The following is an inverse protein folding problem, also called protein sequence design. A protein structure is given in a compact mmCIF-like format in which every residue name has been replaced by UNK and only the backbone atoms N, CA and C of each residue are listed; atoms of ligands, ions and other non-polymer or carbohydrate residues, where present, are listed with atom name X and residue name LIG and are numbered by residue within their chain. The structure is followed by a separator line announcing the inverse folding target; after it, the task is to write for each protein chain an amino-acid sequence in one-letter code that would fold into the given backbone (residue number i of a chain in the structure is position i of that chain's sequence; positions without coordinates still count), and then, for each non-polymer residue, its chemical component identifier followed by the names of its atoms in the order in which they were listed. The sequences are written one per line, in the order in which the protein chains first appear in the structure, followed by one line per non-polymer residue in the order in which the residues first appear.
data_IF_801191159013
#
_entry.id   IF_801191159013
#
_cell.length_a   1.000
_cell.length_b   1.000
_cell.length_c   1.000
_cell.angle_alpha   90.00
_cell.angle_beta   90.00
_cell.angle_gamma   90.00
#
_symmetry.space_group_name_H-M   'P 1'
#
loop_
_entity.id
_entity.type
_entity.pdbx_description
1 polymer ?
#
# COMPACT_ATOMS: atom_id res chain seq x y z
N UNK A 1 -9.84 21.71 -17.12
CA UNK A 1 -8.52 21.18 -16.10
C UNK A 1 -8.46 20.13 -15.99
N UNK A 2 -7.25 19.63 -16.32
CA UNK A 2 -7.10 18.03 -16.75
C UNK A 2 -6.98 17.43 -15.11
N UNK A 3 -7.92 16.76 -14.56
CA UNK A 3 -7.58 15.91 -13.65
C UNK A 3 -6.11 15.33 -13.57
N UNK A 4 -5.75 15.55 -12.94
CA UNK A 4 -4.33 14.80 -12.97
C UNK A 4 -4.79 13.17 -12.43
N UNK A 5 -4.54 12.30 -13.76
CA UNK A 5 -5.01 10.91 -13.42
C UNK A 5 -2.83 10.42 -13.24
N UNK A 6 -3.26 9.66 -12.20
CA UNK A 6 -1.79 9.26 -11.82
C UNK A 6 -1.41 7.69 -11.66
N UNK A 7 -0.20 7.09 -12.18
CA UNK A 7 -0.33 6.15 -11.83
C UNK A 7 0.57 5.33 -10.68
N UNK A 8 0.20 4.81 -10.06
CA UNK A 8 0.59 4.25 -8.53
C UNK A 8 0.50 2.52 -8.72
N UNK A 9 1.78 2.12 -7.81
CA UNK A 9 2.46 1.11 -7.30
C UNK A 9 1.65 0.47 -6.26
N UNK A 10 0.73 -0.44 -6.28
CA UNK A 10 0.41 -0.83 -4.62
C UNK A 10 1.37 -2.55 -4.32
N UNK A 11 1.87 -2.24 -3.39
CA UNK A 11 2.17 -3.64 -2.84
C UNK A 11 1.52 -4.67 -2.00
N UNK A 12 1.19 -5.64 -2.67
CA UNK A 12 0.38 -5.88 -1.52
C UNK A 12 0.98 -7.12 -1.17
N UNK A 13 1.16 -6.84 0.70
CA UNK A 13 1.99 -7.57 1.79
C UNK A 13 1.87 -8.44 2.07
N UNK A 14 1.67 -9.79 2.05
CA UNK A 14 0.89 -10.91 2.50
C UNK A 14 2.11 -11.63 3.82
N UNK A 15 2.57 -11.20 4.05
CA UNK A 15 3.76 -11.90 5.28
C UNK A 15 5.14 -10.28 5.69
N UNK A 16 5.16 -9.86 6.41
CA UNK A 16 6.24 -8.91 6.87
C UNK A 16 7.28 -9.77 7.06
N UNK A 17 7.28 -10.92 7.90
CA UNK A 17 8.54 -12.27 8.34
C UNK A 17 9.01 -13.03 7.38
N UNK A 18 8.09 -12.99 6.47
CA UNK A 18 8.48 -13.79 5.17
C UNK A 18 9.21 -12.80 4.19
N UNK A 19 8.61 -11.32 4.54
CA UNK A 19 9.37 -10.69 3.40
C UNK A 19 8.16 -10.72 1.93
N UNK A 20 7.02 -10.69 1.94
CA UNK A 20 6.36 -12.09 0.75
C UNK A 20 5.37 -10.54 0.41
N UNK A 21 5.33 -10.11 -0.44
CA UNK A 21 4.77 -9.23 -1.19
C UNK A 21 4.50 -9.04 -2.96
N UNK A 22 3.48 -8.33 -3.64
CA UNK A 22 3.20 -8.55 -4.85
C UNK A 22 3.00 -7.20 -5.41
N UNK A 23 3.42 -6.83 -6.23
CA UNK A 23 3.27 -5.37 -6.67
C UNK A 23 2.41 -5.36 -7.77
N UNK A 24 1.24 -4.44 -7.80
CA UNK A 24 0.02 -4.25 -8.50
C UNK A 24 0.20 -2.77 -8.65
N UNK A 25 0.24 -2.71 -10.55
CA UNK A 25 0.32 -0.95 -10.76
C UNK A 25 -1.31 -0.84 -11.34
N UNK A 26 -1.62 0.55 -10.43
CA UNK A 26 -2.94 0.82 -11.12
C UNK A 26 -2.64 2.31 -12.16
N UNK A 27 -3.33 1.94 -12.90
CA UNK A 27 -3.30 3.29 -14.06
C UNK A 27 -4.67 4.53 -13.82
N UNK A 28 -4.59 5.49 -14.17
CA UNK A 28 -5.79 6.57 -14.18
C UNK A 28 -6.45 6.92 -12.65
N UNK A 29 -5.41 6.58 -11.78
CA UNK A 29 -6.16 6.81 -10.23
C UNK A 29 -6.30 8.29 -10.09
N UNK A 30 -7.33 9.11 -9.34
CA UNK A 30 -8.10 9.69 -9.17
C UNK A 30 -7.40 10.54 -8.05
N UNK A 31 -6.53 11.67 -7.58
CA UNK A 31 -5.73 12.06 -6.55
C UNK A 31 -6.84 12.72 -5.25
N UNK A 32 -8.04 13.36 -6.00
CA UNK A 32 -8.67 13.51 -5.06
C UNK A 32 -10.01 12.98 -4.29
N UNK A 33 -10.03 11.52 -4.51
CA UNK A 33 -10.82 10.60 -3.60
C UNK A 33 -10.14 10.38 -2.62
N UNK A 34 -10.75 9.95 -1.47
CA UNK A 34 -10.28 9.87 -0.43
C UNK A 34 -9.87 8.07 -0.23
N UNK A 35 -8.65 8.07 0.53
CA UNK A 35 -8.13 7.08 0.86
C UNK A 35 -9.02 6.13 1.10
N UNK A 36 -10.07 6.11 2.04
CA UNK A 36 -11.15 4.94 2.13
C UNK A 36 -11.33 4.26 1.11
N UNK A 37 -12.04 5.31 -0.24
CA UNK A 37 -12.46 4.89 -1.52
C UNK A 37 -12.02 3.92 -1.67
N UNK A 38 -10.53 4.59 -2.14
CA UNK A 38 -9.54 3.92 -2.51
C UNK A 38 -9.06 2.33 -1.95
N UNK A 39 -9.40 2.05 -0.69
CA UNK A 39 -9.17 0.52 -0.01
C UNK A 39 -10.63 0.35 -0.31
N UNK A 40 -11.65 0.66 -0.54
CA UNK A 40 -12.74 0.03 -0.81
C UNK A 40 -12.64 -0.58 -2.25
N UNK A 41 -11.81 0.08 -3.16
CA UNK A 41 -11.79 -0.54 -4.84
C UNK A 41 -11.02 -1.63 -4.64
N UNK A 42 -10.07 -1.11 -4.30
CA UNK A 42 -8.78 -2.21 -3.73
C UNK A 42 -8.94 -4.01 -3.54
N UNK A 43 -10.27 -3.70 -1.96
CA UNK A 43 -10.52 -4.38 -1.79
C UNK A 43 -11.36 -5.49 -2.84
N UNK A 44 -12.42 -4.40 -3.64
CA UNK A 44 -13.15 -5.23 -4.54
C UNK A 44 -12.46 -5.61 -5.94
N UNK A 45 -11.59 -4.89 -6.33
CA UNK A 45 -10.06 -5.41 -7.52
C UNK A 45 -9.77 -6.64 -7.20
N UNK A 46 -8.95 -6.71 -6.06
CA UNK A 46 -8.12 -7.73 -5.62
C UNK A 46 -8.42 -9.38 -6.40
N UNK A 47 -9.65 -9.18 -5.34
CA UNK A 47 -9.82 -11.22 -5.87
C UNK A 47 -10.12 -11.24 -7.27
N UNK A 48 -10.50 -10.17 -7.57
CA UNK A 48 -10.96 -10.59 -9.65
C UNK A 48 -9.61 -10.82 -10.16
N UNK A 49 -8.53 -10.23 -9.77
CA UNK A 49 -7.41 -9.92 -10.58
C UNK A 49 -6.68 -11.83 -10.76
N UNK A 50 -7.27 -12.31 -11.64
CA UNK A 50 -6.80 -14.06 -11.97
C UNK A 50 -5.28 -14.16 -12.03
N UNK A 51 -4.49 -12.84 -12.57
CA UNK A 51 -3.19 -12.84 -12.37
C UNK A 51 -2.43 -13.07 -11.01
N UNK A 52 -3.43 -12.73 -9.75
CA UNK A 52 -2.95 -12.89 -8.57
C UNK A 52 -3.11 -14.06 -8.31
N UNK A 53 -1.77 -14.93 -7.72
CA UNK A 53 -2.48 -16.10 -6.90
C UNK A 53 -2.75 -16.05 -5.73
N UNK A 54 -4.20 -17.28 -5.73
CA UNK A 54 -4.96 -16.98 -4.28
C UNK A 54 -4.46 -16.67 -2.97
N UNK A 55 -3.15 -16.81 -2.78
CA UNK A 55 -3.24 -16.27 -0.58
C UNK A 55 -3.15 -14.99 -1.21
N UNK A 56 -2.65 -14.19 -2.31
CA UNK A 56 -2.77 -12.58 -2.12
C UNK A 56 -4.58 -11.81 -2.54
N UNK A 57 -4.93 -12.88 -3.33
CA UNK A 57 -6.24 -12.58 -3.75
C UNK A 57 -7.36 -12.95 -2.35
N UNK A 58 -6.80 -14.07 -1.45
CA UNK A 58 -7.96 -14.28 -0.59
C UNK A 58 -7.19 -13.70 0.85
N UNK A 59 -6.35 -12.78 0.92
CA UNK A 59 -5.81 -12.20 2.20
C UNK A 59 -6.81 -11.05 2.37
N UNK A 60 -6.34 -10.52 4.28
CA UNK A 60 -7.09 -9.75 4.87
C UNK A 60 -6.06 -8.54 4.62
N UNK A 61 -6.38 -7.28 3.59
CA UNK A 61 -5.78 -6.06 3.42
C UNK A 61 -6.64 -5.02 3.85
N UNK A 62 -6.34 -3.59 5.04
CA UNK A 62 -7.31 -2.79 5.59
C UNK A 62 -6.23 -1.78 5.93
N UNK A 63 -5.42 -1.71 5.96
CA UNK A 63 -4.39 -0.33 5.73
C UNK A 63 -3.23 -0.04 4.66
N UNK A 64 -2.83 1.01 4.44
CA UNK A 64 -2.34 1.78 3.02
C UNK A 64 -0.90 2.26 3.74
N UNK A 65 0.17 2.49 3.42
CA UNK A 65 1.09 2.85 4.04
C UNK A 65 2.47 3.50 2.67
N UNK A 66 2.80 4.84 2.54
CA UNK A 66 4.03 4.95 1.58
C UNK A 66 4.88 4.07 1.52
N UNK A 67 5.93 3.52 0.59
CA UNK A 67 6.90 3.43 0.52
C UNK A 67 7.92 3.91 0.35
N UNK A 68 7.55 4.85 -0.74
CA UNK A 68 8.18 5.11 -1.87
C UNK A 68 7.58 6.46 -2.99
N UNK A 69 8.22 7.59 -2.56
CA UNK A 69 7.58 8.58 -3.13
C UNK A 69 8.39 9.40 -4.31
N UNK A 70 8.19 9.64 -5.77
CA UNK A 70 9.08 10.05 -6.43
C UNK A 70 10.34 11.32 -5.76
N UNK A 71 11.51 11.03 -6.41
CA UNK A 71 12.38 12.19 -5.80
C UNK A 71 12.53 11.77 -4.39
N UNK A 72 11.84 11.20 -3.72
CA UNK A 72 12.94 11.14 -2.44
C UNK A 72 13.69 9.63 -2.10
N UNK A 73 14.32 9.90 -1.43
CA UNK A 73 15.50 8.22 -1.01
C UNK A 73 14.60 7.63 -0.67
N UNK A 74 14.60 6.49 -2.17
CA UNK A 74 14.03 5.03 -1.74
C UNK A 74 14.74 4.57 -0.42
N UNK A 75 14.17 4.27 0.48
CA UNK A 75 14.82 3.39 1.72
C UNK A 75 15.19 1.55 1.55
N UNK A 76 15.80 1.38 2.03
CA UNK A 76 16.49 0.25 1.70
C UNK A 76 15.71 -1.22 2.53
N UNK A 77 14.35 -1.00 2.55
CA UNK A 77 13.57 -1.67 3.05
C UNK A 77 12.55 -2.51 2.37
N UNK A 78 12.70 -4.03 2.36
CA UNK A 78 12.63 -4.79 1.35
C UNK A 78 11.08 -4.98 0.92
N UNK A 79 10.41 -4.98 2.62
CA UNK A 79 8.86 -4.93 2.39
C UNK A 79 8.02 -3.90 2.74
N UNK A 80 8.38 -3.03 4.30
CA UNK A 80 7.75 -2.02 4.78
C UNK A 80 8.58 -1.45 5.59
N UNK A 81 8.72 -0.08 6.31
CA UNK A 81 9.56 0.61 6.96
C UNK A 81 8.36 0.42 8.47
N UNK A 82 9.39 0.46 9.23
CA UNK A 82 9.08 0.45 10.98
C UNK A 82 8.52 2.05 11.31
N UNK A 83 9.26 3.05 10.77
CA UNK A 83 9.30 4.23 10.75
C UNK A 83 8.56 4.95 10.00
N UNK A 84 8.44 6.53 10.77
CA UNK A 84 7.91 7.28 10.78
C UNK A 84 6.13 6.95 10.30
N UNK A 85 5.48 5.98 11.14
CA UNK A 85 3.89 5.50 10.99
C UNK A 85 3.13 7.17 10.71
N UNK A 86 3.34 8.15 11.39
CA UNK A 86 2.66 9.07 11.42
C UNK A 86 1.96 9.90 10.44
N UNK A 87 3.70 9.43 9.67
CA UNK A 87 3.31 10.85 8.53
C UNK A 87 2.98 9.50 6.89
N UNK A 88 3.24 8.35 6.96
CA UNK A 88 3.63 7.33 5.86
C UNK A 88 2.17 6.84 5.68
N UNK A 89 1.73 6.46 7.14
CA UNK A 89 0.55 5.77 7.42
C UNK A 89 -1.12 6.59 6.75
N UNK A 90 -1.91 6.33 5.80
CA UNK A 90 -2.42 7.08 5.25
C UNK A 90 -4.16 7.24 5.77
N UNK A 91 -4.16 8.39 6.38
CA UNK A 91 -5.57 8.67 7.24
C UNK A 91 -7.13 8.34 6.12
N UNK A 92 -7.95 7.53 6.55
CA UNK A 92 -8.86 6.89 5.44
C UNK A 92 -9.50 8.36 5.09
N UNK A 93 -9.36 9.35 6.32
CA UNK A 93 -10.52 10.50 5.61
C UNK A 93 -9.67 11.53 4.98
N UNK A 94 -8.30 11.19 4.31
CA UNK A 94 -8.04 11.88 3.90
C UNK A 94 -8.10 11.70 2.58
N UNK A 95 -7.80 12.75 1.52
CA UNK A 95 -7.98 12.64 -0.11
C UNK A 95 -6.50 11.86 0.13
N UNK A 96 -6.08 11.13 -1.36
CA UNK A 96 -4.95 10.50 -1.62
C UNK A 96 -3.79 12.03 -1.85
N UNK A 97 -4.21 12.35 -2.20
CA UNK A 97 -3.28 14.17 -2.67
C UNK A 97 -2.69 14.60 -1.05
N UNK A 98 -4.02 14.64 0.06
CA UNK A 98 -3.15 15.63 0.86
C UNK A 98 -2.64 14.40 1.69
N UNK A 99 -2.78 13.02 1.52
CA UNK A 99 -1.74 12.00 1.75
C UNK A 99 -0.21 11.96 1.48
N UNK A 100 -0.54 12.35 0.41
CA UNK A 100 1.33 12.80 -0.26
C UNK A 100 1.47 11.71 -1.20
N UNK A 101 0.11 11.43 -1.77
CA UNK A 101 0.10 10.59 -2.97
C UNK A 101 0.34 11.24 -4.58
N UNK A 102 1.20 10.89 -4.84
CA UNK A 102 1.60 11.66 -6.49
C UNK A 102 2.05 10.36 -7.28
N UNK A 103 1.91 10.69 -8.70
CA UNK A 103 2.25 10.28 -9.94
C UNK A 103 3.51 8.78 -9.11
N UNK A 104 3.66 8.00 -9.47
CA UNK A 104 4.81 6.80 -9.69
C UNK A 104 4.80 6.66 -7.83
N UNK A 105 4.01 7.27 -7.02
CA UNK A 105 3.91 6.75 -5.55
C UNK A 105 3.91 5.11 -5.42
N UNK A 106 5.16 4.87 -4.97
CA UNK A 106 4.63 3.18 -4.00
C UNK A 106 3.88 2.92 -2.95
N UNK A 107 2.63 2.71 -2.75
CA UNK A 107 2.33 1.92 -1.76
C UNK A 107 2.48 0.83 -0.92
N UNK A 108 2.48 0.21 0.05
CA UNK A 108 1.99 -1.10 0.80
C UNK A 108 0.44 -0.97 1.08
N UNK A 109 0.01 -2.42 0.31
CA UNK A 109 -1.75 -2.65 1.10
C UNK A 109 -1.46 -3.58 2.02
N UNK A 110 -1.91 -3.98 3.23
CA UNK A 110 -1.44 -4.90 4.22
C UNK A 110 -2.63 -4.96 5.26
N UNK A 111 -2.03 -6.10 6.26
CA UNK A 111 -3.31 -5.96 7.35
C UNK A 111 -2.50 -5.58 8.68
N UNK A 112 -3.73 -4.67 9.11
CA UNK A 112 -3.31 -3.87 10.18
C UNK A 112 -2.53 -4.61 11.50
N UNK A 113 -3.24 -5.73 11.85
CA UNK A 113 -2.63 -6.80 13.29
C UNK A 113 -1.50 -7.59 13.01
N UNK A 114 -1.33 -7.86 11.78
CA UNK A 114 -0.03 -8.43 11.14
C UNK A 114 1.34 -7.33 11.26
N UNK A 115 0.72 -5.84 11.11
CA UNK A 115 1.77 -5.09 10.92
C UNK A 115 2.09 -4.64 12.43
N UNK A 116 1.23 -4.49 13.68
CA UNK A 116 1.13 -4.31 14.93
C UNK A 116 1.79 -5.79 15.59
N UNK A 117 1.75 -6.70 14.95
CA UNK A 117 2.76 -7.94 15.23
C UNK A 117 4.12 -7.85 15.38
N UNK A 118 4.17 -7.61 14.08
CA UNK A 118 5.59 -8.02 13.63
C UNK A 118 6.39 -6.46 13.98
N UNK A 119 5.67 -5.47 14.54
CA UNK A 119 6.32 -4.19 14.90
C UNK A 119 6.83 -4.22 16.19
N UNK A 120 5.84 -4.85 17.07
CA UNK A 120 5.78 -5.70 18.20
C UNK A 120 7.23 -6.65 18.61
N UNK A 121 7.07 -7.34 17.36
CA UNK A 121 8.10 -8.00 17.46
C UNK A 121 9.11 -8.66 16.04
N UNK A 122 9.64 -7.66 15.87
CA UNK A 122 10.58 -7.85 14.42
C UNK A 122 11.07 -9.17 14.45
N UNK A 123 10.81 -10.01 13.84
CA UNK A 123 11.61 -11.25 13.99
C UNK A 123 11.06 -11.74 12.09
N UNK A 124 12.67 -11.46 12.07
CA UNK A 124 13.08 -11.80 9.61
C UNK A 124 12.83 -13.93 9.93
N UNK A 125 11.42 -14.16 9.57
CA UNK A 125 12.02 -15.33 9.08
C UNK A 125 12.20 -16.20 7.94
N UNK A 126 13.59 -16.91 7.51
CA UNK A 126 14.37 -16.96 6.29
C UNK A 126 13.44 -18.00 5.51
#
# INVERSE_FOLDING_TARGET
MASEDVTITVRLIRSFEHRNFRPVVYYGVHLDQTVKEFIVFLKQDIPLRTSLPPPFRNYKYDKLKIVHQPHKSKTNELVLSLEDDDRLLLKEDSTLKAAGIANETEIAFFCEDDYKNYKANPLSSW
#
